data_IF_318753415799
#
_entry.id   IF_318753415799
#
_cell.length_a   1.000
_cell.length_b   1.000
_cell.length_c   1.000
_cell.angle_alpha   90.00
_cell.angle_beta   90.00
_cell.angle_gamma   90.00
#
_symmetry.space_group_name_H-M   'P 1'
#
loop_
_entity.id
_entity.type
_entity.pdbx_description
1 polymer ?
#
# COMPACT_ATOMS: atom_id res chain seq x y z
N UNK A 1 6.38 -17.04 -11.45
CA UNK A 1 5.42 -16.11 -12.02
C UNK A 1 4.16 -16.62 -12.33
N UNK A 2 3.21 -16.08 -11.18
CA UNK A 2 1.92 -15.81 -11.85
C UNK A 2 1.80 -15.73 -12.95
N UNK A 3 1.07 -16.91 -13.99
CA UNK A 3 1.29 -16.50 -15.37
C UNK A 3 0.07 -15.95 -15.65
N UNK A 4 0.33 -14.90 -16.88
CA UNK A 4 -0.92 -14.50 -17.64
C UNK A 4 -0.36 -13.98 -19.03
N UNK A 5 -1.43 -14.53 -19.71
CA UNK A 5 -1.36 -14.34 -21.21
C UNK A 5 -0.88 -12.95 -21.78
N UNK A 6 -0.61 -12.66 -23.20
CA UNK A 6 -0.46 -11.87 -23.76
C UNK A 6 -1.45 -10.32 -23.51
N UNK A 7 -3.01 -10.98 -23.71
CA UNK A 7 -4.05 -10.10 -23.30
C UNK A 7 -4.29 -9.93 -21.60
N UNK A 8 -3.32 -10.34 -20.94
CA UNK A 8 -3.35 -9.95 -19.50
C UNK A 8 -4.84 -11.04 -18.61
N UNK A 9 -4.92 -12.06 -19.31
CA UNK A 9 -6.06 -12.87 -18.91
C UNK A 9 -4.53 -14.06 -17.78
N UNK A 10 -5.76 -14.33 -16.29
CA UNK A 10 -4.98 -15.39 -15.85
C UNK A 10 -5.00 -16.48 -16.20
N UNK A 11 -3.62 -17.11 -16.35
CA UNK A 11 -3.58 -18.60 -16.78
C UNK A 11 -3.61 -19.17 -15.64
N UNK A 12 -4.89 -20.47 -15.79
CA UNK A 12 -4.50 -21.92 -14.85
C UNK A 12 -3.39 -22.20 -14.75
N UNK A 13 -3.13 -22.81 -13.57
CA UNK A 13 -2.04 -24.03 -13.18
C UNK A 13 -2.01 -24.85 -14.17
N UNK A 14 -1.24 -25.26 -14.26
CA UNK A 14 -1.27 -26.90 -15.36
C UNK A 14 -1.46 -28.02 -14.16
N UNK A 15 -2.46 -28.97 -15.11
CA UNK A 15 -3.04 -29.60 -14.28
C UNK A 15 -4.47 -28.86 -13.44
N UNK A 16 -5.23 -27.99 -13.36
CA UNK A 16 -6.38 -27.50 -12.98
C UNK A 16 -7.49 -26.96 -14.47
N UNK A 17 -8.16 -28.05 -13.81
CA UNK A 17 -9.54 -27.45 -14.76
C UNK A 17 -10.07 -26.46 -14.95
N UNK A 18 -10.59 -25.29 -15.52
CA UNK A 18 -10.93 -23.79 -15.29
C UNK A 18 -12.94 -24.40 -15.95
N UNK A 19 -13.16 -25.53 -16.25
CA UNK A 19 -14.25 -25.39 -16.89
C UNK A 19 -15.38 -26.87 -15.34
N UNK A 20 -14.20 -27.82 -14.73
CA UNK A 20 -14.92 -27.78 -13.45
C UNK A 20 -14.62 -27.25 -12.35
N UNK A 21 -13.75 -26.43 -12.39
CA UNK A 21 -12.96 -26.35 -11.27
C UNK A 21 -12.35 -27.14 -9.96
N UNK A 22 -11.79 -28.06 -10.66
CA UNK A 22 -10.95 -29.52 -10.14
C UNK A 22 -9.48 -29.48 -10.61
N UNK A 23 -8.86 -29.74 -9.55
CA UNK A 23 -7.87 -30.32 -10.20
C UNK A 23 -7.49 -32.17 -10.87
N UNK A 24 -6.65 -32.09 -11.42
CA UNK A 24 -6.62 -33.54 -12.63
C UNK A 24 -5.79 -34.39 -11.94
N UNK A 25 -6.03 -35.52 -11.57
CA UNK A 25 -5.58 -36.40 -11.06
C UNK A 25 -4.13 -36.80 -10.97
N UNK A 26 -3.54 -36.87 -10.45
CA UNK A 26 -1.60 -37.24 -10.54
C UNK A 26 -1.07 -36.31 -10.40
N UNK A 27 -1.16 -34.53 -10.52
CA UNK A 27 -1.14 -33.00 -9.96
C UNK A 27 -0.79 -32.97 -8.63
N UNK A 28 -0.81 -33.57 -7.82
CA UNK A 28 -1.17 -33.36 -6.26
C UNK A 28 0.23 -32.49 -6.02
N UNK A 29 1.20 -32.51 -6.72
CA UNK A 29 2.27 -31.82 -6.08
C UNK A 29 2.43 -30.43 -6.90
N UNK A 30 1.40 -30.55 -8.18
CA UNK A 30 1.50 -29.16 -8.58
C UNK A 30 0.59 -28.31 -7.99
N UNK A 31 -0.52 -28.70 -7.20
CA UNK A 31 -1.44 -28.33 -6.47
C UNK A 31 -0.67 -27.99 -5.34
N UNK A 32 -0.07 -28.78 -4.16
CA UNK A 32 0.04 -28.11 -3.42
C UNK A 32 1.67 -27.04 -3.37
N UNK A 33 2.24 -26.82 -4.57
CA UNK A 33 2.99 -25.92 -4.80
C UNK A 33 2.46 -24.81 -5.51
N UNK A 34 1.17 -24.87 -5.92
CA UNK A 34 0.84 -23.60 -5.92
C UNK A 34 -0.14 -23.26 -4.60
N UNK A 35 -0.78 -23.71 -3.98
CA UNK A 35 -1.72 -23.38 -2.65
C UNK A 35 0.03 -22.88 -1.88
N UNK A 36 0.44 -23.47 -1.96
CA UNK A 36 1.64 -23.08 -0.97
C UNK A 36 2.23 -21.21 -1.09
N UNK A 37 2.28 -21.30 -2.80
CA UNK A 37 2.50 -19.88 -2.79
C UNK A 37 1.26 -18.87 -2.62
N UNK A 38 -0.08 -19.27 -3.11
CA UNK A 38 -1.57 -18.77 -2.93
C UNK A 38 -1.19 -18.22 -1.19
N UNK A 39 -0.61 -19.17 -0.42
CA UNK A 39 -1.34 -18.93 1.15
C UNK A 39 0.42 -17.96 1.52
N UNK A 40 1.19 -17.96 0.80
CA UNK A 40 2.17 -16.93 1.54
C UNK A 40 2.28 -15.52 0.78
N UNK A 41 1.21 -15.71 -0.79
CA UNK A 41 1.29 -14.21 -0.98
C UNK A 41 -0.34 -13.60 -0.16
N UNK A 42 -1.35 -14.52 0.78
CA UNK A 42 -2.08 -13.92 1.62
C UNK A 42 -1.51 -13.75 2.26
N UNK A 43 -1.14 -14.58 3.10
CA UNK A 43 -0.01 -13.79 4.31
C UNK A 43 0.07 -12.22 4.02
N UNK A 44 1.11 -12.12 2.97
CA UNK A 44 1.83 -10.97 2.45
C UNK A 44 0.53 -10.06 2.28
N UNK A 45 -0.24 -10.14 1.70
CA UNK A 45 -1.42 -9.30 1.34
C UNK A 45 -2.10 -8.87 3.15
N UNK A 46 -2.37 -9.69 3.93
CA UNK A 46 -2.82 -9.71 4.79
C UNK A 46 -1.79 -8.24 5.55
N UNK A 47 -0.77 -9.05 5.45
CA UNK A 47 0.26 -8.09 6.10
C UNK A 47 0.09 -6.70 5.78
N UNK A 48 0.64 -6.14 4.27
CA UNK A 48 0.09 -4.94 3.91
C UNK A 48 -1.10 -4.00 3.99
N UNK A 49 -2.35 -4.80 4.07
CA UNK A 49 -3.60 -4.32 4.72
C UNK A 49 -3.33 -3.98 6.06
N UNK A 50 -2.29 -4.63 6.74
CA UNK A 50 -2.30 -4.70 8.44
C UNK A 50 -1.47 -3.09 8.26
N UNK A 51 -0.29 -3.08 7.76
CA UNK A 51 0.47 -1.79 7.51
C UNK A 51 -0.41 -0.67 7.14
N UNK A 52 -1.24 -0.79 6.15
CA UNK A 52 -1.81 0.44 5.96
C UNK A 52 -2.80 1.13 6.48
N UNK A 53 -3.39 -0.04 7.56
CA UNK A 53 -4.36 0.23 8.39
C UNK A 53 -3.93 0.95 9.55
N UNK A 54 -2.40 0.84 9.88
CA UNK A 54 -1.61 1.34 11.13
C UNK A 54 -1.29 2.84 10.76
N UNK A 55 -0.67 2.82 9.65
CA UNK A 55 -0.15 4.12 8.88
C UNK A 55 -1.92 5.07 9.14
N UNK A 56 -3.02 4.14 8.39
CA UNK A 56 -4.17 5.26 8.35
C UNK A 56 -4.50 5.93 10.00
N UNK A 57 -4.56 5.18 10.56
CA UNK A 57 -4.76 5.38 11.98
C UNK A 57 -3.28 6.21 12.63
N UNK A 58 -2.67 6.10 12.56
CA UNK A 58 -1.16 6.91 13.21
C UNK A 58 -1.56 8.37 12.51
N UNK A 59 -1.95 8.37 11.10
CA UNK A 59 -2.60 9.83 10.54
C UNK A 59 -3.34 10.00 10.83
N UNK A 60 -4.52 9.87 11.43
CA UNK A 60 -5.77 10.23 12.30
C UNK A 60 -5.35 10.42 13.51
N UNK A 61 -4.50 9.63 14.69
CA UNK A 61 -4.38 10.29 15.81
C UNK A 61 -3.22 11.69 15.54
N UNK A 62 -2.16 11.59 14.20
CA UNK A 62 -1.53 12.79 14.35
C UNK A 62 -2.44 14.15 13.72
N UNK A 63 -3.23 14.18 13.30
CA UNK A 63 -4.33 15.19 12.69
C UNK A 63 -5.06 15.72 13.83
N UNK A 64 -5.84 14.74 14.73
CA UNK A 64 -5.98 15.06 16.21
C UNK A 64 -5.88 15.92 17.00
N UNK A 65 -3.83 15.33 17.08
CA UNK A 65 -2.89 16.31 17.79
C UNK A 65 -2.72 17.50 17.31
N UNK A 66 -2.61 17.59 15.96
CA UNK A 66 -2.35 19.04 15.09
C UNK A 66 -3.55 19.63 15.04
N UNK A 67 -5.19 19.81 15.22
CA UNK A 67 -5.88 20.26 15.74
C UNK A 67 -6.29 20.63 17.03
N UNK A 68 -5.61 20.07 17.87
CA UNK A 68 -5.34 20.75 19.38
C UNK A 68 -4.20 21.50 19.56
N UNK A 69 -2.90 21.33 19.11
CA UNK A 69 -2.12 22.30 19.06
C UNK A 69 -2.75 23.85 18.41
N UNK A 70 -3.53 23.51 17.14
CA UNK A 70 -3.93 25.48 16.33
C UNK A 70 -5.16 25.94 17.36
N UNK A 71 -5.81 24.54 18.07
CA UNK A 71 -7.01 25.32 19.01
C UNK A 71 -6.54 26.05 19.98
N UNK A 72 -5.39 26.11 20.13
CA UNK A 72 -4.46 27.19 21.48
C UNK A 72 -4.21 28.47 21.14
N UNK A 73 -4.44 29.11 19.49
CA UNK A 73 -3.86 29.94 18.87
C UNK A 73 -4.75 30.50 17.63
N UNK A 74 -5.83 30.79 18.01
CA UNK A 74 -6.89 31.74 17.47
C UNK A 74 -7.64 32.46 18.32
N UNK A 75 -7.38 33.58 18.45
CA UNK A 75 -8.24 35.34 18.34
C UNK A 75 -7.76 35.57 17.31
N UNK A 76 -8.56 36.05 16.30
CA UNK A 76 -8.27 36.61 14.90
C UNK A 76 -8.08 36.08 13.95
N UNK A 77 -8.69 35.24 13.33
CA UNK A 77 -9.11 35.34 11.76
C UNK A 77 -10.28 34.51 11.14
N UNK A 78 -11.40 35.06 10.54
CA UNK A 78 -12.29 34.15 9.66
C UNK A 78 -12.18 34.38 8.49
N UNK A 79 -13.14 34.06 7.70
CA UNK A 79 -13.24 32.43 6.74
C UNK A 79 -12.57 33.24 4.75
N UNK A 80 -12.14 32.15 4.42
CA UNK A 80 -12.24 31.91 2.87
C UNK A 80 -12.66 30.52 2.75
N UNK A 81 -13.84 30.58 1.56
CA UNK A 81 -14.13 28.94 0.79
C UNK A 81 -13.51 28.96 -0.31
N UNK A 82 -13.72 27.90 -0.29
CA UNK A 82 -13.98 27.20 -1.51
C UNK A 82 -12.40 26.70 -2.72
N UNK A 83 -11.99 26.00 -3.27
CA UNK A 83 -13.02 24.38 -3.87
C UNK A 83 -11.49 23.60 -4.83
N UNK A 84 -12.01 22.43 -4.25
CA UNK A 84 -10.58 21.16 -5.62
C UNK A 84 -9.76 21.83 -6.22
N UNK A 85 -8.58 20.76 -5.34
CA UNK A 85 -8.40 20.10 -6.88
C UNK A 85 -7.05 18.91 -6.12
N UNK A 86 -7.14 17.69 -6.01
CA UNK A 86 -6.30 16.55 -5.10
C UNK A 86 -4.77 16.21 -6.00
N UNK A 87 -4.14 16.60 -5.10
CA UNK A 87 -2.62 15.79 -5.99
C UNK A 87 -2.04 15.79 -4.12
N UNK A 88 -2.70 13.87 -4.17
CA UNK A 88 -2.32 13.29 -3.31
C UNK A 88 -0.70 12.98 -3.44
N UNK A 89 0.13 14.23 -4.04
CA UNK A 89 1.92 13.80 -4.58
C UNK A 89 2.40 13.75 -3.01
N UNK A 90 2.48 12.81 -2.71
CA UNK A 90 3.26 12.34 -1.31
C UNK A 90 4.98 12.80 -1.55
N UNK A 91 5.00 13.61 -1.25
CA UNK A 91 6.22 14.48 -1.43
C UNK A 91 7.01 13.57 -0.76
N UNK A 92 8.25 12.40 -0.92
CA UNK A 92 9.14 12.07 -0.21
C UNK A 92 9.73 13.28 0.40
N UNK A 93 9.85 14.08 1.67
CA UNK A 93 10.42 15.14 2.01
C UNK A 93 10.34 16.61 0.75
N UNK A 94 10.09 17.47 1.35
CA UNK A 94 10.74 18.45 0.40
C UNK A 94 12.33 18.24 0.08
N UNK A 95 12.55 18.84 -1.29
CA UNK A 95 13.73 18.64 -1.90
C UNK A 95 14.77 19.38 -0.71
N UNK A 96 14.25 20.14 -0.12
CA UNK A 96 14.99 21.20 1.14
C UNK A 96 16.02 19.94 2.00
N UNK A 97 14.78 19.09 2.75
CA UNK A 97 15.04 18.35 3.52
C UNK A 97 15.92 17.66 2.96
N UNK A 98 15.75 16.84 1.70
CA UNK A 98 17.32 16.04 1.59
C UNK A 98 17.78 17.04 1.09
N UNK A 99 18.21 18.07 0.95
CA UNK A 99 19.58 18.92 0.42
C UNK A 99 19.99 18.92 2.33
N UNK A 100 19.35 18.98 2.83
CA UNK A 100 20.16 19.24 4.52
C UNK A 100 20.53 17.90 5.01
N UNK A 101 19.92 16.70 4.36
CA UNK A 101 20.58 15.87 5.02
C UNK A 101 22.01 15.42 4.08
N UNK A 102 22.08 15.61 2.66
CA UNK A 102 23.46 15.21 2.37
C UNK A 102 24.14 16.03 2.49
N UNK A 103 24.15 17.51 3.09
CA UNK A 103 25.32 18.20 3.83
C UNK A 103 25.78 17.91 4.73
N UNK A 104 25.21 17.34 5.53
CA UNK A 104 25.33 16.80 6.99
C UNK A 104 26.23 15.38 7.06
N UNK A 105 25.75 14.73 5.71
CA UNK A 105 26.66 13.41 5.30
C UNK A 105 27.96 13.35 4.70
N UNK A 106 28.13 14.77 4.08
CA UNK A 106 29.12 15.20 3.27
C UNK A 106 30.24 15.83 3.93
N UNK A 107 30.14 16.38 4.72
CA UNK A 107 31.15 16.92 6.09
C UNK A 107 31.35 15.93 7.11
N UNK A 108 31.43 15.13 7.03
CA UNK A 108 31.78 13.77 7.84
C UNK A 108 33.28 13.35 7.39
#
# INVERSE_FOLDING_TARGET
ADSYDEQGNYIFPEGFDPETNEWLEGFDEQRQAWEARYAEADRRHQLHTAQIERHRAAAAEAAEQAATNYSSESEDAAPASSESVEDHGGSLASDEQLAALREKLAGN
#
